data_IF_169640258586
#
_entry.id   IF_169640258586
#
_cell.length_a   1.000
_cell.length_b   1.000
_cell.length_c   1.000
_cell.angle_alpha   90.00
_cell.angle_beta   90.00
_cell.angle_gamma   90.00
#
_symmetry.space_group_name_H-M   'P 1'
#
loop_
_entity.id
_entity.type
_entity.pdbx_description
1 polymer ?
#
# COMPACT_ATOMS: atom_id res chain seq x y z
N UNK A 1 -0.61 -16.68 -18.67
CA UNK A 1 0.33 -15.86 -19.51
C UNK A 1 1.36 -16.62 -18.89
N UNK A 2 2.77 -16.41 -19.67
CA UNK A 2 3.02 -17.22 -19.84
C UNK A 2 4.44 -16.26 -18.89
N UNK A 3 5.06 -16.93 -17.60
CA UNK A 3 5.98 -16.45 -16.39
C UNK A 3 7.78 -16.57 -17.00
N UNK A 4 8.17 -15.83 -17.10
CA UNK A 4 10.19 -15.42 -17.55
C UNK A 4 10.35 -14.80 -16.09
N UNK A 5 9.78 -14.39 -14.97
CA UNK A 5 10.51 -14.34 -13.86
C UNK A 5 9.56 -14.92 -12.46
N UNK A 6 10.68 -15.58 -11.60
CA UNK A 6 9.95 -15.64 -10.53
C UNK A 6 8.87 -15.42 -9.68
N UNK A 7 9.14 -14.07 -9.44
CA UNK A 7 8.12 -13.32 -8.90
C UNK A 7 7.09 -12.75 -9.43
N UNK A 8 6.27 -13.26 -10.91
CA UNK A 8 5.45 -12.97 -11.71
C UNK A 8 4.67 -14.14 -11.12
N UNK A 9 4.91 -15.24 -10.51
CA UNK A 9 4.29 -16.58 -9.78
C UNK A 9 3.53 -15.68 -8.66
N UNK A 10 3.51 -14.96 -8.18
CA UNK A 10 3.55 -14.49 -6.46
C UNK A 10 2.22 -13.53 -6.93
N UNK A 11 1.41 -13.86 -6.50
CA UNK A 11 -0.56 -13.43 -6.13
C UNK A 11 -0.10 -11.99 -5.69
N UNK A 12 0.08 -11.58 -4.66
CA UNK A 12 1.36 -10.51 -4.32
C UNK A 12 1.51 -9.51 -5.52
N UNK A 13 2.57 -9.91 -6.45
CA UNK A 13 2.56 -9.03 -7.00
C UNK A 13 1.79 -8.89 -8.09
N UNK A 14 1.19 -10.13 -8.71
CA UNK A 14 0.13 -9.49 -9.39
C UNK A 14 -1.32 -9.03 -9.38
N UNK A 15 -1.12 -9.04 -7.98
CA UNK A 15 -1.99 -7.35 -7.18
C UNK A 15 -1.26 -6.33 -7.21
N UNK A 16 -0.06 -6.45 -6.92
CA UNK A 16 0.73 -4.65 -6.83
C UNK A 16 0.26 -4.51 -8.41
N UNK A 17 0.86 -5.67 -9.17
CA UNK A 17 0.71 -4.69 -10.80
C UNK A 17 -0.67 -4.08 -11.22
N UNK A 18 -1.84 -4.97 -10.50
CA UNK A 18 -3.41 -4.41 -11.21
C UNK A 18 -3.33 -2.96 -10.66
N UNK A 19 -3.10 -3.02 -9.17
CA UNK A 19 -3.20 -1.39 -8.71
C UNK A 19 -2.44 -0.60 -8.94
N UNK A 20 -1.15 -0.84 -9.60
CA UNK A 20 -0.32 0.02 -10.11
C UNK A 20 -1.10 0.49 -11.38
N UNK A 21 -1.78 -0.47 -12.34
CA UNK A 21 -2.56 -0.18 -13.41
C UNK A 21 -3.57 0.78 -13.33
N UNK A 22 -4.53 0.14 -12.39
CA UNK A 22 -5.45 1.37 -11.63
C UNK A 22 -5.09 2.40 -11.28
N UNK A 23 -4.07 2.62 -10.37
CA UNK A 23 -3.14 4.02 -10.55
C UNK A 23 -3.05 4.64 -11.48
N UNK A 24 -2.41 4.03 -12.25
CA UNK A 24 -2.26 5.10 -13.95
C UNK A 24 -3.25 5.62 -14.37
N UNK A 25 -4.78 5.32 -14.72
CA UNK A 25 -5.50 5.01 -14.86
C UNK A 25 -6.30 6.27 -14.04
N UNK A 26 -6.51 6.52 -12.89
CA UNK A 26 -6.78 7.39 -11.76
C UNK A 26 -5.78 8.85 -12.01
N UNK A 27 -5.00 8.79 -12.00
CA UNK A 27 -3.68 9.88 -12.14
C UNK A 27 -3.91 10.81 -13.85
N UNK A 28 -4.10 9.81 -14.74
CA UNK A 28 -4.87 10.42 -15.99
C UNK A 28 -6.35 11.35 -15.63
N UNK A 29 -6.70 10.78 -14.58
CA UNK A 29 -8.42 11.40 -14.61
C UNK A 29 -7.94 13.01 -13.30
N UNK A 30 -7.25 12.87 -13.20
CA UNK A 30 -6.86 14.12 -12.08
C UNK A 30 -6.29 14.81 -12.68
N UNK A 31 -6.80 15.97 -13.32
CA UNK A 31 -6.08 17.19 -14.50
C UNK A 31 -5.43 17.99 -13.33
N UNK A 32 -5.41 18.18 -11.79
CA UNK A 32 -4.44 19.30 -10.87
C UNK A 32 -3.41 18.55 -10.48
N UNK A 33 -2.23 19.24 -10.73
CA UNK A 33 -1.43 18.99 -9.82
C UNK A 33 -1.08 18.77 -8.49
N UNK A 34 -0.67 17.98 -7.85
CA UNK A 34 -1.06 17.76 -6.57
C UNK A 34 0.04 16.85 -5.32
N UNK A 35 0.65 17.22 -5.10
CA UNK A 35 1.61 16.36 -4.41
C UNK A 35 1.36 14.81 -3.55
N UNK A 36 0.05 14.96 -3.33
CA UNK A 36 -0.24 12.95 -3.18
C UNK A 36 -0.42 12.43 -4.45
N UNK A 37 -1.03 13.17 -5.75
CA UNK A 37 -0.77 12.23 -7.21
C UNK A 37 0.77 12.13 -7.13
N UNK A 38 1.67 12.44 -6.72
CA UNK A 38 3.22 12.42 -7.14
C UNK A 38 3.67 11.54 -6.40
N UNK A 39 2.95 11.58 -4.96
CA UNK A 39 3.20 10.86 -4.31
C UNK A 39 2.83 9.23 -4.46
N UNK A 40 1.63 8.92 -4.70
CA UNK A 40 0.59 7.82 -4.99
C UNK A 40 1.19 6.85 -6.46
N UNK A 41 1.80 7.64 -7.01
CA UNK A 41 2.54 6.85 -8.37
C UNK A 41 3.62 6.14 -7.96
N UNK A 42 4.78 7.14 -6.94
CA UNK A 42 5.72 6.51 -6.62
C UNK A 42 5.82 5.53 -5.89
N UNK A 43 5.03 5.78 -4.58
CA UNK A 43 4.42 4.74 -3.92
C UNK A 43 3.79 3.72 -4.61
N UNK A 44 3.43 3.46 -5.70
CA UNK A 44 1.97 2.44 -5.94
C UNK A 44 3.20 1.97 -7.07
N UNK A 45 4.38 2.47 -7.76
CA UNK A 45 5.64 1.89 -8.63
C UNK A 45 6.03 1.65 -7.53
N UNK A 46 6.48 1.70 -6.35
CA UNK A 46 7.86 1.02 -5.24
C UNK A 46 6.98 -0.21 -4.97
N UNK A 47 5.90 -0.73 -5.01
CA UNK A 47 5.16 -1.54 -4.77
C UNK A 47 5.84 -2.82 -5.12
N UNK A 48 5.46 -2.71 -6.89
CA UNK A 48 5.86 -4.35 -7.28
C UNK A 48 7.14 -4.24 -7.36
N UNK A 49 8.26 -3.26 -7.71
CA UNK A 49 9.39 -3.19 -7.54
C UNK A 49 10.18 -3.76 -6.38
N UNK A 50 9.54 -3.59 -5.25
CA UNK A 50 10.09 -4.21 -3.72
C UNK A 50 9.61 -5.69 -3.83
N UNK A 51 8.88 -6.18 -4.40
CA UNK A 51 8.17 -7.37 -4.62
C UNK A 51 9.29 -8.30 -5.44
N UNK A 52 9.52 -7.64 -6.14
CA UNK A 52 10.34 -8.71 -7.04
C UNK A 52 11.63 -8.43 -6.83
N UNK A 53 12.46 -7.37 -6.49
CA UNK A 53 13.38 -7.40 -5.51
C UNK A 53 13.76 -8.35 -4.89
N UNK A 54 12.58 -8.01 -3.61
CA UNK A 54 12.82 -9.09 -2.44
C UNK A 54 12.88 -10.49 -2.36
N UNK A 55 11.93 -11.06 -3.84
CA UNK A 55 12.08 -11.98 -4.25
C UNK A 55 13.05 -12.41 -4.74
N UNK A 56 14.19 -11.71 -5.49
CA UNK A 56 15.63 -12.56 -5.61
C UNK A 56 16.61 -12.10 -4.86
N UNK A 57 16.22 -12.14 -3.58
CA UNK A 57 17.31 -11.82 -2.61
C UNK A 57 17.63 -13.95 -1.86
N UNK A 58 18.68 -13.65 -1.62
CA UNK A 58 19.08 -15.14 -1.18
C UNK A 58 18.44 -15.17 0.12
N UNK A 59 18.96 -14.16 1.13
CA UNK A 59 19.44 -14.14 2.69
C UNK A 59 17.40 -13.70 2.52
N UNK A 60 16.84 -14.54 3.89
CA UNK A 60 15.74 -14.16 4.67
C UNK A 60 15.45 -12.80 5.16
N UNK A 61 16.77 -12.17 5.63
CA UNK A 61 16.73 -10.54 6.36
C UNK A 61 16.48 -9.36 5.02
N UNK A 62 17.54 -9.77 4.01
CA UNK A 62 17.20 -8.80 2.74
C UNK A 62 15.90 -9.10 2.03
N UNK A 63 15.35 -10.55 2.12
CA UNK A 63 13.86 -10.33 1.70
C UNK A 63 13.13 -9.59 2.47
N UNK A 64 13.14 -9.81 3.46
CA UNK A 64 12.08 -9.46 4.53
C UNK A 64 12.46 -7.78 4.91
N UNK A 65 13.18 -6.88 4.61
CA UNK A 65 13.68 -6.01 4.13
C UNK A 65 12.64 -5.48 3.14
N UNK A 66 13.41 -5.24 2.41
CA UNK A 66 12.09 -5.43 0.86
C UNK A 66 10.92 -5.68 1.03
N UNK A 67 10.17 -6.59 1.53
CA UNK A 67 8.83 -6.78 1.66
C UNK A 67 8.44 -6.17 2.82
N UNK A 68 9.03 -5.20 3.70
CA UNK A 68 8.94 -4.11 4.48
C UNK A 68 8.94 -2.95 3.96
N UNK A 69 9.61 -2.83 2.95
CA UNK A 69 9.36 -1.29 2.15
C UNK A 69 8.37 -1.46 1.69
N UNK A 70 7.63 -2.72 0.55
CA UNK A 70 6.89 -2.86 0.03
C UNK A 70 5.21 -2.76 0.92
N UNK A 71 5.31 -3.13 2.15
CA UNK A 71 4.08 -3.02 2.86
C UNK A 71 4.15 -1.34 2.90
N UNK A 72 5.11 -0.71 3.53
CA UNK A 72 5.18 0.27 3.72
C UNK A 72 4.72 1.40 2.53
N UNK A 73 5.10 1.01 0.92
CA UNK A 73 4.88 1.61 -0.28
C UNK A 73 3.22 1.78 -0.15
N UNK A 74 2.49 0.14 0.03
CA UNK A 74 1.19 0.17 0.34
C UNK A 74 0.28 0.78 1.34
N UNK A 75 1.29 1.38 2.77
CA UNK A 75 0.36 1.76 3.54
C UNK A 75 0.67 3.73 3.26
N UNK A 76 1.59 3.86 2.58
CA UNK A 76 1.49 5.04 1.49
C UNK A 76 0.53 5.56 0.96
N UNK A 77 0.43 4.66 -0.36
CA UNK A 77 -0.35 4.35 -1.59
C UNK A 77 -2.37 4.65 -0.66
N UNK A 78 -2.64 4.11 0.57
CA UNK A 78 -3.74 4.52 1.63
C UNK A 78 -4.22 5.66 1.95
N UNK A 79 -3.23 6.28 2.26
CA UNK A 79 -2.47 7.93 3.02
C UNK A 79 -2.79 8.51 1.68
N UNK A 80 -2.42 8.42 0.53
CA UNK A 80 -2.36 9.37 -0.43
C UNK A 80 -3.73 8.97 -0.94
N UNK A 81 -4.23 8.35 -1.18
CA UNK A 81 -5.80 7.97 -1.75
C UNK A 81 -6.83 8.91 -0.80
N UNK A 82 -7.03 8.63 0.37
CA UNK A 82 -7.34 9.60 1.86
C UNK A 82 -7.19 10.97 1.49
N UNK A 83 -5.85 11.17 0.96
CA UNK A 83 -5.72 12.97 1.00
C UNK A 83 -6.14 13.62 -0.26
N UNK A 84 -6.01 12.43 -1.72
CA UNK A 84 -7.08 12.54 -2.33
C UNK A 84 -8.41 13.07 -2.29
N UNK A 85 -8.89 12.26 -1.91
CA UNK A 85 -10.69 11.97 -1.46
C UNK A 85 -11.09 13.18 -0.70
N UNK A 86 -10.01 13.65 0.06
CA UNK A 86 -10.60 14.60 1.54
C UNK A 86 -10.34 15.91 0.33
N UNK A 87 -9.74 16.52 -0.13
CA UNK A 87 -9.59 17.26 -1.32
C UNK A 87 -10.38 17.05 -2.51
N UNK A 88 -11.01 16.41 -2.36
CA UNK A 88 -12.51 16.26 -3.69
C UNK A 88 -12.24 16.26 -4.57
N UNK A 89 -10.41 15.46 -5.17
CA UNK A 89 -9.96 14.97 -6.39
C UNK A 89 -10.34 13.51 -6.53
N UNK A 90 -11.34 12.91 -5.66
CA UNK A 90 -11.42 11.72 -6.12
C UNK A 90 -12.74 11.36 -5.27
N UNK A 91 -13.84 10.54 -5.94
CA UNK A 91 -14.92 10.19 -5.01
C UNK A 91 -14.69 8.97 -3.93
N UNK A 92 -15.30 9.01 -2.69
CA UNK A 92 -15.45 7.62 -2.30
C UNK A 92 -15.50 6.49 -2.95
N UNK A 93 -16.32 6.37 -3.73
CA UNK A 93 -16.47 4.98 -4.40
C UNK A 93 -15.38 4.34 -5.43
N UNK A 94 -14.52 5.46 -5.95
CA UNK A 94 -13.14 5.00 -6.66
C UNK A 94 -11.92 4.22 -5.11
N UNK A 95 -12.25 5.25 -4.10
CA UNK A 95 -10.98 4.59 -3.10
C UNK A 95 -11.50 3.27 -2.07
N UNK A 96 -12.85 3.09 -1.93
CA UNK A 96 -13.13 2.07 -1.50
C UNK A 96 -12.34 0.56 -1.66
N UNK A 97 -12.88 0.18 -3.35
CA UNK A 97 -12.71 -0.70 -3.57
C UNK A 97 -10.76 -1.02 -3.71
N UNK A 98 -10.20 0.24 -4.15
CA UNK A 98 -8.66 0.18 -4.37
C UNK A 98 -7.81 0.22 -3.08
N UNK A 99 -8.69 0.49 -1.55
CA UNK A 99 -8.21 0.48 -0.24
C UNK A 99 -8.59 -1.20 0.44
N UNK A 100 -9.84 -1.67 -0.31
CA UNK A 100 -9.74 -3.12 -0.28
C UNK A 100 -8.91 -3.99 -0.85
N UNK A 101 -8.34 -3.60 -2.25
CA UNK A 101 -7.16 -4.14 -3.23
C UNK A 101 -5.76 -3.99 -1.68
N UNK A 102 -5.56 -3.09 -1.84
CA UNK A 102 -4.49 -2.62 -0.30
C UNK A 102 -4.11 -2.79 0.86
N UNK A 103 -5.23 -3.62 1.67
CA UNK A 103 -5.64 -4.19 2.57
C UNK A 103 -5.48 -5.82 2.63
N UNK A 104 -5.39 -6.38 0.88
CA UNK A 104 -5.30 -7.67 0.59
C UNK A 104 -3.70 -7.51 0.30
N UNK A 105 -3.20 -6.81 -0.26
CA UNK A 105 -1.59 -6.58 -0.68
C UNK A 105 -1.19 -7.09 0.48
N UNK A 106 -1.70 -6.17 1.75
CA UNK A 106 -1.03 -6.03 2.80
C UNK A 106 -0.69 -7.34 3.65
N UNK A 107 -1.72 -7.82 3.90
CA UNK A 107 -2.10 -9.10 4.23
C UNK A 107 -1.11 -10.04 3.79
N UNK A 108 -1.07 -10.52 2.80
CA UNK A 108 -0.31 -11.23 1.71
C UNK A 108 1.25 -11.19 2.01
N UNK A 109 1.76 -9.90 2.09
CA UNK A 109 3.12 -9.30 2.53
C UNK A 109 3.48 -9.40 4.13
N UNK A 110 2.67 -9.64 4.90
CA UNK A 110 2.83 -9.87 6.74
C UNK A 110 2.56 -10.76 6.79
N UNK A 111 1.79 -11.93 5.60
CA UNK A 111 1.84 -13.32 5.64
C UNK A 111 3.76 -14.24 4.85
N UNK A 112 3.92 -13.41 4.02
CA UNK A 112 5.18 -13.31 3.55
C UNK A 112 6.41 -13.18 4.92
N UNK A 113 6.03 -12.01 5.24
CA UNK A 113 7.24 -11.40 6.63
C UNK A 113 7.15 -12.38 7.36
N UNK A 114 5.88 -13.24 7.89
CA UNK A 114 6.00 -13.86 9.29
C UNK A 114 6.88 -15.01 9.21
N UNK A 115 6.85 -15.60 7.40
CA UNK A 115 8.03 -17.07 6.95
C UNK A 115 9.09 -16.56 7.33
N UNK A 116 9.89 -15.19 6.80
CA UNK A 116 11.28 -14.64 6.95
C UNK A 116 12.13 -13.86 7.80
N UNK A 117 10.89 -12.75 8.80
CA UNK A 117 11.03 -12.34 9.82
C UNK A 117 10.36 -13.26 11.33
N UNK A 118 11.52 -13.40 12.00
CA UNK A 118 11.35 -13.56 13.70
C UNK A 118 10.60 -12.38 14.52
N UNK A 119 10.16 -11.31 13.61
CA UNK A 119 9.83 -10.00 14.20
C UNK A 119 8.46 -9.69 13.86
N UNK A 120 7.37 -10.68 13.38
CA UNK A 120 6.38 -10.08 12.75
C UNK A 120 5.11 -10.03 13.83
N UNK A 121 5.94 -10.78 14.97
CA UNK A 121 4.45 -10.16 16.46
C UNK A 121 4.77 -8.67 17.01
N UNK A 122 5.60 -8.01 16.42
CA UNK A 122 5.51 -6.52 17.63
C UNK A 122 4.76 -5.24 16.55
N UNK A 123 3.87 -5.38 15.53
CA UNK A 123 3.11 -4.39 14.78
C UNK A 123 1.62 -4.38 14.81
N UNK A 124 1.60 -4.88 16.29
CA UNK A 124 -0.32 -3.84 16.16
C UNK A 124 -0.36 -3.11 17.57
N UNK A 125 -0.38 -1.72 17.04
CA UNK A 125 -0.67 -0.83 17.81
C UNK A 125 -1.91 -1.09 18.29
N UNK A 126 -2.47 -0.91 19.81
CA UNK A 126 -3.62 -1.08 20.54
C UNK A 126 -4.67 -0.43 19.86
N UNK A 127 -6.09 -0.42 19.54
CA UNK A 127 -7.12 0.30 19.58
C UNK A 127 -6.99 1.74 19.83
N UNK A 128 -6.32 3.25 19.02
CA UNK A 128 -6.54 4.54 20.35
C UNK A 128 -7.61 4.77 20.80
N UNK A 129 -7.84 5.10 21.83
CA UNK A 129 -8.61 5.66 22.34
C UNK A 129 -8.32 6.91 21.90
N UNK A 130 -8.72 7.97 21.14
CA UNK A 130 -8.68 9.28 20.58
C UNK A 130 -9.74 10.08 21.60
N UNK A 131 -9.49 10.25 22.75
CA UNK A 131 -10.25 11.02 23.46
C UNK A 131 -11.55 12.25 22.99
N UNK A 132 -12.39 12.20 22.89
CA UNK A 132 -13.47 13.58 21.96
C UNK A 132 -13.95 14.21 23.43
N UNK A 133 -12.78 15.13 23.39
CA UNK A 133 -13.24 16.41 24.41
C UNK A 133 -13.32 17.35 23.71
N UNK A 134 -15.11 17.04 23.44
CA UNK A 134 -15.34 18.74 22.71
C UNK A 134 -17.16 18.64 23.84
N UNK A 135 -17.11 19.46 24.68
CA UNK A 135 -17.95 19.68 25.33
C UNK A 135 -17.64 21.29 25.25
N UNK A 136 -18.65 21.83 23.84
CA UNK A 136 -18.97 23.52 24.03
C UNK A 136 -19.95 23.19 25.39
N UNK A 137 -19.42 24.02 26.54
CA UNK A 137 -20.05 25.21 27.43
C UNK A 137 -20.66 26.38 26.43
N UNK A 138 -21.75 26.44 25.99
CA UNK A 138 -22.29 27.68 25.48
C UNK A 138 -23.33 27.60 27.09
N UNK A 139 -23.02 29.18 27.80
CA UNK A 139 -24.14 30.01 28.34
C UNK A 139 -23.10 31.34 28.43
#
# INVERSE_FOLDING_TARGET
MKTYFDHEKLDVYQEAIAFCGWVGDLLNDIATKAAAKDQLDRASTSLPLNIAEGNGKFSAVDRARFLEIARGSALECAACLDVLAVRKFIGAERVVPAKEQLVRIVNMLMGMLKRFSGRAECLREDEGIYATEHEHEHE
#
